data_IF_408446178512
#
_entry.id   IF_408446178512
#
_cell.length_a   1.000
_cell.length_b   1.000
_cell.length_c   1.000
_cell.angle_alpha   90.00
_cell.angle_beta   90.00
_cell.angle_gamma   90.00
#
_symmetry.space_group_name_H-M   'P 1'
#
loop_
_entity.id
_entity.type
_entity.pdbx_description
1 polymer ?
#
# COMPACT_ATOMS: atom_id res chain seq x y z
N UNK A 1 25.38 19.86 -78.82
CA UNK A 1 25.12 19.22 -78.00
C UNK A 1 25.95 18.86 -76.73
N UNK A 2 27.05 18.09 -77.73
CA UNK A 2 28.11 17.53 -76.78
C UNK A 2 28.58 18.64 -75.05
N UNK A 3 28.48 20.03 -75.20
CA UNK A 3 28.80 21.19 -74.23
C UNK A 3 27.48 20.88 -72.83
N UNK A 4 26.19 20.52 -72.97
CA UNK A 4 24.75 20.68 -72.86
C UNK A 4 25.43 19.09 -71.84
N UNK A 5 25.55 18.00 -72.44
CA UNK A 5 26.16 16.85 -71.98
C UNK A 5 27.06 16.51 -71.37
N UNK A 6 27.75 17.77 -71.27
CA UNK A 6 29.32 17.30 -69.97
C UNK A 6 28.66 18.09 -69.05
N UNK A 7 27.77 19.11 -69.26
CA UNK A 7 27.26 19.88 -67.92
C UNK A 7 26.26 18.74 -67.45
N UNK A 8 25.61 18.40 -67.98
CA UNK A 8 24.53 17.28 -67.26
C UNK A 8 24.87 16.40 -66.56
N UNK A 9 26.69 15.52 -67.10
CA UNK A 9 27.15 14.55 -66.34
C UNK A 9 27.71 15.17 -65.02
N UNK A 10 28.09 16.50 -65.13
CA UNK A 10 29.23 17.04 -64.00
C UNK A 10 27.96 17.51 -63.07
N UNK A 11 26.66 17.94 -63.41
CA UNK A 11 25.59 17.96 -62.29
C UNK A 11 24.68 16.91 -61.50
N UNK A 12 25.26 15.63 -62.56
CA UNK A 12 24.66 14.24 -61.70
C UNK A 12 25.51 13.86 -60.93
N UNK A 13 27.07 13.99 -61.73
CA UNK A 13 27.94 13.62 -60.30
C UNK A 13 28.31 14.31 -59.32
N UNK A 14 27.13 15.49 -58.64
CA UNK A 14 26.99 16.50 -57.77
C UNK A 14 26.05 15.88 -56.92
N UNK A 15 24.76 15.36 -57.85
CA UNK A 15 23.99 15.19 -56.79
C UNK A 15 24.40 13.52 -56.12
N UNK A 16 24.64 12.67 -57.14
CA UNK A 16 25.01 11.51 -56.64
C UNK A 16 26.24 11.60 -55.56
N UNK A 17 26.97 12.80 -55.00
CA UNK A 17 27.95 12.39 -54.19
C UNK A 17 26.89 13.12 -53.14
N UNK A 18 25.97 13.94 -53.11
CA UNK A 18 24.96 14.79 -52.14
C UNK A 18 24.29 13.78 -51.85
N UNK A 19 23.99 12.83 -52.62
CA UNK A 19 22.43 11.34 -51.83
C UNK A 19 23.67 10.73 -51.00
N UNK A 20 24.92 10.50 -51.70
CA UNK A 20 25.66 9.34 -50.94
C UNK A 20 26.46 9.72 -49.40
N UNK A 21 25.88 11.25 -49.60
CA UNK A 21 26.63 11.66 -48.25
C UNK A 21 25.28 11.93 -47.19
N UNK A 22 24.31 12.05 -47.76
CA UNK A 22 22.82 12.00 -47.28
C UNK A 22 22.47 10.73 -46.72
N UNK A 23 22.38 9.39 -47.63
CA UNK A 23 22.66 8.29 -47.52
C UNK A 23 23.68 7.86 -45.88
N UNK A 24 24.65 8.18 -45.87
CA UNK A 24 26.06 8.33 -44.91
C UNK A 24 25.26 8.77 -43.51
N UNK A 25 24.56 9.60 -43.75
CA UNK A 25 23.94 10.32 -42.32
C UNK A 25 22.87 9.43 -41.51
N UNK A 26 22.43 9.40 -42.77
CA UNK A 26 21.67 8.25 -42.35
C UNK A 26 21.49 6.94 -41.81
N UNK A 27 22.47 6.36 -42.48
CA UNK A 27 22.59 5.07 -41.33
C UNK A 27 23.75 5.58 -40.04
N UNK A 28 23.82 6.97 -39.85
CA UNK A 28 24.67 7.24 -38.72
C UNK A 28 23.67 7.10 -37.34
N UNK A 29 22.52 8.20 -37.72
CA UNK A 29 20.87 8.59 -37.07
C UNK A 29 20.82 7.38 -36.88
N UNK A 30 20.51 6.26 -37.93
CA UNK A 30 20.08 4.66 -37.58
C UNK A 30 20.34 3.85 -36.38
N UNK A 31 21.71 4.06 -36.28
CA UNK A 31 22.31 3.87 -35.29
C UNK A 31 22.44 4.29 -34.15
N UNK A 32 22.44 5.32 -33.74
CA UNK A 32 22.08 6.29 -32.41
C UNK A 32 20.73 5.83 -32.10
N UNK A 33 19.78 6.05 -32.81
CA UNK A 33 18.08 5.34 -32.52
C UNK A 33 18.04 3.87 -32.10
N UNK A 34 19.57 3.47 -32.57
CA UNK A 34 19.00 1.99 -31.69
C UNK A 34 19.72 1.56 -30.55
N UNK A 35 20.95 2.54 -30.53
CA UNK A 35 21.83 2.36 -29.32
C UNK A 35 20.41 2.90 -27.96
N UNK A 36 19.66 4.11 -28.70
CA UNK A 36 18.74 4.74 -27.18
C UNK A 36 17.75 3.79 -27.34
N UNK A 37 17.51 2.80 -28.45
CA UNK A 37 15.90 1.79 -28.03
C UNK A 37 16.38 0.79 -27.15
N UNK A 38 17.39 0.82 -27.65
CA UNK A 38 18.29 -0.46 -26.30
C UNK A 38 18.47 -0.09 -24.71
N UNK A 39 19.15 1.09 -24.26
CA UNK A 39 19.25 1.95 -23.33
C UNK A 39 17.79 1.85 -22.77
N UNK A 40 16.37 2.80 -23.59
CA UNK A 40 15.13 2.26 -22.84
C UNK A 40 14.55 1.20 -22.50
N UNK A 41 14.55 0.40 -23.32
CA UNK A 41 14.36 -1.14 -22.74
C UNK A 41 15.67 -1.72 -21.65
N UNK A 42 16.24 -1.29 -21.70
CA UNK A 42 17.26 -1.88 -20.13
C UNK A 42 16.45 -0.92 -18.93
N UNK A 43 16.50 0.56 -19.14
CA UNK A 43 15.71 1.70 -17.98
C UNK A 43 14.45 1.00 -17.66
N UNK A 44 13.59 0.23 -19.26
CA UNK A 44 12.07 -0.28 -18.81
C UNK A 44 11.96 -1.14 -17.86
N UNK A 45 12.99 -2.20 -18.09
CA UNK A 45 12.86 -3.29 -17.58
C UNK A 45 14.27 -3.13 -16.29
N UNK A 46 14.61 -2.41 -15.35
CA UNK A 46 14.96 -1.65 -14.39
C UNK A 46 13.10 -1.08 -13.32
N UNK A 47 12.65 -0.32 -14.08
CA UNK A 47 12.09 0.55 -13.90
C UNK A 47 10.58 -0.89 -13.19
N UNK A 48 10.85 -1.71 -14.41
CA UNK A 48 9.75 -3.34 -13.95
C UNK A 48 9.83 -3.64 -12.60
N UNK A 49 11.36 -4.06 -12.39
CA UNK A 49 12.00 -4.78 -11.70
C UNK A 49 11.54 -3.81 -9.83
N UNK A 50 12.16 -2.93 -9.85
CA UNK A 50 11.77 -1.68 -9.00
C UNK A 50 10.24 -1.70 -8.71
N UNK A 51 9.08 -1.75 -9.32
CA UNK A 51 7.95 -1.95 -8.74
C UNK A 51 7.47 -3.30 -8.38
N UNK A 52 7.72 -4.11 -9.15
CA UNK A 52 7.46 -5.81 -8.82
C UNK A 52 7.89 -5.91 -7.29
N UNK A 53 9.34 -5.26 -6.97
CA UNK A 53 9.96 -5.31 -5.44
C UNK A 53 8.99 -4.47 -4.49
N UNK A 54 8.49 -3.20 -5.10
CA UNK A 54 7.82 -2.51 -4.11
C UNK A 54 6.40 -2.65 -3.68
N UNK A 55 5.77 -3.75 -5.13
CA UNK A 55 4.43 -4.29 -4.58
C UNK A 55 4.70 -5.59 -3.51
N UNK A 56 5.53 -5.86 -3.65
CA UNK A 56 5.93 -7.08 -2.26
C UNK A 56 6.29 -6.51 -1.03
N UNK A 57 7.01 -5.34 -0.91
CA UNK A 57 7.21 -4.71 0.16
C UNK A 57 5.65 -4.19 1.11
N UNK A 58 5.02 -3.54 -0.07
CA UNK A 58 3.30 -3.20 0.12
C UNK A 58 3.02 -4.09 0.74
N UNK A 59 2.73 -5.34 0.04
CA UNK A 59 1.89 -6.25 0.53
C UNK A 59 2.47 -7.02 1.87
N UNK A 60 3.77 -7.06 2.17
CA UNK A 60 4.63 -7.59 3.71
C UNK A 60 3.82 -6.36 4.54
N UNK A 61 3.92 -5.08 4.08
CA UNK A 61 3.26 -3.71 5.01
C UNK A 61 2.35 -4.32 5.68
N UNK A 62 1.49 -5.00 4.45
CA UNK A 62 -0.39 -4.48 4.75
C UNK A 62 -0.25 -5.92 5.56
N UNK A 63 0.41 -7.25 5.30
CA UNK A 63 0.44 -8.36 6.40
C UNK A 63 0.73 -7.67 7.86
N UNK A 64 1.44 -7.50 7.93
CA UNK A 64 2.22 -6.56 9.20
C UNK A 64 1.05 -5.81 10.31
N UNK A 65 0.56 -5.14 9.45
CA UNK A 65 -0.78 -3.86 9.49
C UNK A 65 -1.61 -4.73 9.97
N UNK A 66 -1.99 -5.92 9.27
CA UNK A 66 -3.37 -6.78 9.75
C UNK A 66 -2.94 -7.19 11.33
N UNK A 67 -1.43 -7.94 11.47
CA UNK A 67 -1.61 -8.74 12.62
C UNK A 67 -1.59 -7.80 13.97
N UNK A 68 -1.11 -6.61 13.16
CA UNK A 68 -0.82 -5.53 14.57
C UNK A 68 -2.23 -4.77 15.07
N UNK A 69 -2.96 -4.89 14.00
CA UNK A 69 -4.53 -4.22 14.06
C UNK A 69 -5.06 -5.50 14.91
N UNK A 70 -5.17 -6.96 14.87
CA UNK A 70 -5.62 -7.78 15.25
C UNK A 70 -5.32 -8.54 16.74
N UNK A 71 -3.59 -8.05 16.67
CA UNK A 71 -3.22 -7.71 18.03
C UNK A 71 -3.82 -6.96 18.96
N UNK A 72 -4.21 -5.65 18.33
CA UNK A 72 -4.99 -4.46 19.01
C UNK A 72 -6.09 -4.67 19.71
N UNK A 73 -6.65 -5.75 18.52
CA UNK A 73 -8.14 -5.95 19.03
C UNK A 73 -8.65 -7.25 19.50
N UNK A 74 -7.66 -7.96 19.46
CA UNK A 74 -7.47 -9.28 20.50
C UNK A 74 -8.41 -9.57 21.54
N UNK A 75 -7.70 -8.54 22.67
CA UNK A 75 -8.54 -8.65 23.94
C UNK A 75 -9.74 -7.49 24.10
N UNK A 76 -10.31 -6.99 23.21
CA UNK A 76 -11.28 -6.31 22.98
C UNK A 76 -12.98 -7.14 23.25
N UNK A 77 -13.64 -6.28 23.72
CA UNK A 77 -15.08 -6.65 24.12
C UNK A 77 -16.13 -5.69 23.87
N UNK A 78 -17.35 -5.85 23.26
CA UNK A 78 -18.01 -4.91 23.13
C UNK A 78 -18.96 -5.66 23.84
N UNK A 79 -19.53 -4.33 24.85
CA UNK A 79 -20.63 -4.43 25.97
C UNK A 79 -21.60 -3.77 25.52
N UNK A 80 -22.95 -4.36 25.38
CA UNK A 80 -24.06 -3.36 25.38
C UNK A 80 -25.10 -3.84 26.32
N UNK A 81 -26.18 -2.82 26.20
CA UNK A 81 -27.31 -2.94 27.18
C UNK A 81 -27.78 -2.13 28.26
N UNK A 82 -26.26 -1.74 28.56
CA UNK A 82 -26.18 -0.47 29.72
C UNK A 82 -26.37 0.66 29.33
N UNK A 83 -26.84 1.90 29.61
CA UNK A 83 -27.22 3.16 29.54
C UNK A 83 -25.70 4.19 30.22
N UNK A 84 -25.56 4.70 29.35
CA UNK A 84 -23.50 5.41 29.65
C UNK A 84 -23.74 6.78 29.69
N UNK A 85 -23.92 7.17 30.86
CA UNK A 85 -24.23 8.62 30.82
C UNK A 85 -22.55 9.51 31.31
N UNK A 86 -21.85 8.87 30.86
CA UNK A 86 -20.24 9.37 30.90
C UNK A 86 -19.45 9.69 30.42
N UNK A 87 -19.14 10.67 29.97
CA UNK A 87 -18.41 10.69 28.95
C UNK A 87 -16.22 10.16 29.86
N UNK A 88 -16.03 10.31 30.87
CA UNK A 88 -14.91 9.82 31.30
C UNK A 88 -14.51 8.90 31.57
N UNK A 89 -13.13 8.58 30.87
CA UNK A 89 -12.84 6.91 30.63
C UNK A 89 -12.51 6.51 32.11
N UNK A 90 -12.26 7.37 33.25
CA UNK A 90 -11.99 6.30 34.62
C UNK A 90 -13.46 6.24 35.22
N UNK A 91 -14.02 7.13 34.89
CA UNK A 91 -15.64 6.73 35.58
C UNK A 91 -15.95 5.69 34.89
N UNK A 92 -16.02 5.83 33.29
CA UNK A 92 -15.99 4.64 32.65
C UNK A 92 -15.81 3.10 33.21
N UNK A 93 -14.52 2.99 33.01
CA UNK A 93 -13.84 2.18 33.05
C UNK A 93 -14.22 1.10 34.76
N UNK A 94 -14.31 2.22 35.91
CA UNK A 94 -14.96 1.88 36.90
C UNK A 94 -16.31 1.43 37.18
N UNK A 95 -17.21 2.17 36.06
CA UNK A 95 -18.37 1.57 35.79
C UNK A 95 -18.90 0.17 35.17
N UNK A 96 -17.87 0.18 33.92
CA UNK A 96 -17.69 -1.00 33.86
C UNK A 96 -17.36 -2.27 34.37
N UNK A 97 -16.32 -2.46 35.20
CA UNK A 97 -15.34 -3.47 36.66
C UNK A 97 -16.46 -3.45 37.58
N UNK A 98 -17.53 -2.58 37.72
CA UNK A 98 -18.63 -3.00 39.04
C UNK A 98 -19.75 -3.58 38.35
N UNK A 99 -20.34 -3.27 36.99
CA UNK A 99 -20.89 -3.66 35.95
C UNK A 99 -20.99 -5.47 35.88
N UNK A 100 -19.51 -5.46 35.46
CA UNK A 100 -18.66 -7.07 35.17
C UNK A 100 -18.92 -7.89 36.69
N UNK A 101 -18.98 -7.35 37.49
CA UNK A 101 -18.90 -8.10 39.27
C UNK A 101 -20.42 -8.47 39.10
N UNK A 102 -20.86 -7.07 39.48
CA UNK A 102 -22.30 -7.49 39.85
C UNK A 102 -23.24 -8.41 38.94
N UNK A 103 -22.97 -7.78 37.66
CA UNK A 103 -24.16 -8.73 36.59
C UNK A 103 -23.65 -10.22 36.35
N UNK A 104 -22.52 -10.37 36.35
CA UNK A 104 -21.79 -11.55 35.56
C UNK A 104 -20.92 -12.55 36.92
N UNK A 105 -20.66 -11.68 37.95
CA UNK A 105 -20.10 -12.19 38.82
C UNK A 105 -18.66 -12.48 38.99
N UNK A 106 -18.03 -11.75 38.14
CA UNK A 106 -16.83 -11.73 37.07
C UNK A 106 -15.73 -10.61 37.88
N UNK A 107 -14.54 -10.70 38.82
CA UNK A 107 -13.54 -10.08 39.59
C UNK A 107 -12.81 -9.79 38.27
N UNK A 108 -12.94 -8.75 37.08
CA UNK A 108 -11.68 -8.57 36.17
C UNK A 108 -11.36 -7.08 36.42
N UNK A 109 -10.24 -6.51 36.32
CA UNK A 109 -9.63 -5.48 35.99
C UNK A 109 -9.85 -5.46 34.75
N UNK A 110 -9.85 -4.53 34.23
CA UNK A 110 -10.30 -4.15 32.99
C UNK A 110 -9.00 -2.96 32.61
N UNK A 111 -8.48 -2.97 31.10
CA UNK A 111 -7.31 -2.01 30.85
C UNK A 111 -8.12 -0.70 30.53
N UNK A 112 -8.88 -0.77 29.53
CA UNK A 112 -9.49 0.46 28.93
C UNK A 112 -10.61 0.44 28.70
N UNK A 113 -11.10 1.32 28.80
CA UNK A 113 -13.06 1.49 28.30
C UNK A 113 -13.10 2.48 27.22
N UNK A 114 -13.78 2.54 26.17
CA UNK A 114 -14.33 3.70 25.33
C UNK A 114 -15.94 3.36 25.10
N UNK A 115 -16.48 4.81 25.39
CA UNK A 115 -17.76 4.67 25.27
C UNK A 115 -18.13 4.78 23.42
N UNK A 116 -18.77 3.98 22.58
CA UNK A 116 -18.96 4.02 21.36
C UNK A 116 -20.59 4.49 21.06
N UNK A 117 -21.00 4.69 21.92
CA UNK A 117 -22.86 4.96 22.20
C UNK A 117 -23.17 5.07 23.35
N UNK A 118 -24.47 5.14 23.13
CA UNK A 118 -25.21 5.68 24.40
C UNK A 118 -25.82 4.47 25.25
N UNK A 119 -25.50 3.46 24.43
CA UNK A 119 -25.53 1.94 24.76
C UNK A 119 -24.68 0.64 24.62
N UNK A 120 -23.39 1.04 23.83
CA UNK A 120 -22.13 0.31 23.53
C UNK A 120 -20.56 1.08 24.11
N UNK A 121 -20.14 -0.08 24.61
CA UNK A 121 -18.75 0.38 25.43
C UNK A 121 -18.28 -0.85 24.79
N UNK A 122 -17.09 -0.49 24.57
CA UNK A 122 -15.71 -1.15 23.90
C UNK A 122 -15.14 -1.36 25.21
N UNK A 123 -14.81 -2.56 25.66
CA UNK A 123 -13.83 -2.65 26.64
C UNK A 123 -12.69 -3.90 25.72
N UNK A 124 -11.26 -2.82 27.03
CA UNK A 124 -10.39 -3.38 26.60
C UNK A 124 -9.36 -4.58 27.80
N UNK A 125 -9.90 -6.00 27.78
CA UNK A 125 -9.86 -7.04 28.73
C UNK A 125 -8.04 -6.78 28.81
N UNK A 126 -7.52 -7.59 29.98
CA UNK A 126 -5.96 -7.50 30.17
C UNK A 126 -5.16 -8.55 29.33
N UNK A 127 -6.02 -9.95 29.10
CA UNK A 127 -5.60 -10.79 28.35
C UNK A 127 -6.72 -11.56 27.41
N UNK A 128 -6.19 -12.66 27.02
CA UNK A 128 -6.72 -13.60 26.84
C UNK A 128 -8.06 -14.27 27.40
N UNK A 129 -7.48 -15.04 28.34
CA UNK A 129 -7.90 -15.87 29.78
C UNK A 129 -9.46 -15.09 29.96
N UNK A 130 -9.31 -13.83 30.36
CA UNK A 130 -10.12 -13.37 31.21
C UNK A 130 -11.50 -12.93 29.96
N UNK A 131 -11.11 -13.17 28.75
CA UNK A 131 -11.73 -12.54 27.82
C UNK A 131 -12.74 -13.95 27.63
N UNK A 132 -12.24 -15.02 27.76
CA UNK A 132 -12.41 -16.58 27.12
C UNK A 132 -13.69 -16.68 28.56
N UNK A 133 -13.06 -16.26 29.78
CA UNK A 133 -14.12 -16.55 31.45
C UNK A 133 -15.19 -15.71 31.06
N UNK A 134 -15.03 -14.00 30.99
CA UNK A 134 -16.24 -13.87 30.23
C UNK A 134 -17.26 -14.17 29.05
N UNK A 135 -16.79 -14.87 28.12
CA UNK A 135 -17.68 -15.51 27.44
C UNK A 135 -18.02 -16.82 27.65
N UNK A 136 -17.37 -17.45 28.66
CA UNK A 136 -18.03 -18.72 29.39
C UNK A 136 -19.38 -18.63 29.96
N UNK A 137 -19.03 -17.59 30.92
CA UNK A 137 -19.71 -17.40 31.50
C UNK A 137 -21.32 -16.54 31.42
N UNK A 138 -21.19 -15.90 30.57
CA UNK A 138 -22.33 -15.19 30.10
C UNK A 138 -23.29 -16.00 29.51
N UNK A 139 -22.24 -17.17 28.78
CA UNK A 139 -23.48 -17.97 27.46
C UNK A 139 -23.96 -19.25 28.71
N UNK A 140 -23.78 -18.84 30.07
CA UNK A 140 -24.29 -19.52 30.82
C UNK A 140 -25.69 -19.55 31.08
#
# INVERSE_FOLDING_TARGET
MMANLTKETQDLKIHVKEIKEEQRQYREKMRELRIELEELRQENGEVRRENEHMKKELEDVKVRLERIDRARKENNVIVQGMTIDTGDRRLLKETMENFMKKELDINIKIEEAVKLGNKTCLVRLPNKEEKIKMFILYNK
#
